data_IF_023360221153
#
_entry.id   IF_023360221153
#
_cell.length_a   1.000
_cell.length_b   1.000
_cell.length_c   1.000
_cell.angle_alpha   90.00
_cell.angle_beta   90.00
_cell.angle_gamma   90.00
#
_symmetry.space_group_name_H-M   'P 1'
#
loop_
_entity.id
_entity.type
_entity.pdbx_description
1 polymer ?
#
# COMPACT_ATOMS: atom_id res chain seq x y z
N UNK A 1 -16.38 5.96 30.27
CA UNK A 1 -16.10 7.40 29.63
C UNK A 1 -16.26 7.91 27.99
N UNK A 2 -17.59 8.22 28.23
CA UNK A 2 -18.14 8.93 26.81
C UNK A 2 -17.57 10.04 25.98
N UNK A 3 -16.37 9.63 25.50
CA UNK A 3 -16.08 11.15 24.74
C UNK A 3 -16.96 11.50 23.59
N UNK A 4 -17.30 13.18 23.90
CA UNK A 4 -17.98 13.75 23.17
C UNK A 4 -17.10 13.95 21.45
N UNK A 5 -17.89 13.35 20.72
CA UNK A 5 -17.85 13.40 19.41
C UNK A 5 -18.24 15.39 18.90
N UNK A 6 -16.95 15.83 19.22
CA UNK A 6 -16.99 17.24 18.51
C UNK A 6 -17.55 17.52 16.46
N UNK A 7 -17.64 16.70 16.31
CA UNK A 7 -18.01 17.28 14.68
C UNK A 7 -16.97 17.75 13.86
N UNK A 8 -15.91 17.85 14.52
CA UNK A 8 -14.95 18.75 13.69
C UNK A 8 -14.75 17.81 12.62
N UNK A 9 -13.96 18.39 11.09
CA UNK A 9 -13.98 17.88 9.85
C UNK A 9 -13.04 16.83 10.35
N UNK A 10 -13.15 15.34 10.00
CA UNK A 10 -12.34 14.60 9.97
C UNK A 10 -11.13 15.22 8.57
N UNK A 11 -9.75 15.70 9.23
CA UNK A 11 -9.10 15.15 7.84
C UNK A 11 -8.55 14.85 6.87
N UNK A 12 -8.94 14.89 5.78
CA UNK A 12 -8.37 14.17 5.00
C UNK A 12 -6.39 13.54 4.77
N UNK A 13 -6.40 12.72 4.09
CA UNK A 13 -5.02 12.33 4.08
C UNK A 13 -3.84 13.46 2.72
N UNK A 14 -4.67 14.07 2.53
CA UNK A 14 -3.82 15.55 1.78
C UNK A 14 -4.47 16.81 2.43
N UNK A 15 -5.18 16.80 3.73
CA UNK A 15 -5.30 17.84 4.30
C UNK A 15 -3.92 18.88 4.99
N UNK A 16 -3.91 19.80 4.46
CA UNK A 16 -2.30 20.52 4.60
C UNK A 16 -1.70 20.71 3.45
N UNK A 17 -1.59 19.95 2.62
CA UNK A 17 -1.14 19.53 1.59
C UNK A 17 -1.19 21.02 0.79
N UNK A 18 -0.13 21.59 0.11
CA UNK A 18 -0.70 22.62 -1.08
C UNK A 18 -1.05 22.51 -1.97
N UNK A 19 -2.24 22.90 -2.71
CA UNK A 19 -2.78 23.00 -3.81
C UNK A 19 -2.59 23.92 -4.56
N UNK A 20 -2.95 23.93 -6.28
CA UNK A 20 -2.30 24.57 -7.63
C UNK A 20 -3.94 24.65 -8.35
N UNK A 21 -4.29 25.60 -8.91
CA UNK A 21 -5.01 26.12 -9.89
C UNK A 21 -4.97 25.83 -11.17
N UNK A 22 -3.45 25.52 -11.48
CA UNK A 22 -3.07 25.57 -12.58
C UNK A 22 -3.26 24.00 -13.39
N UNK A 23 -3.88 23.93 -14.45
CA UNK A 23 -3.53 23.05 -15.39
C UNK A 23 -2.48 21.91 -15.36
N UNK A 24 -2.86 20.54 -15.07
CA UNK A 24 -1.63 19.59 -15.07
C UNK A 24 -2.34 18.37 -15.89
N UNK A 25 -0.71 17.61 -16.49
CA UNK A 25 -1.34 16.91 -17.11
C UNK A 25 0.09 15.65 -16.76
N UNK A 26 -0.29 14.53 -17.15
CA UNK A 26 0.14 13.57 -16.89
C UNK A 26 2.03 14.15 -17.70
N UNK A 27 2.08 14.38 -18.58
CA UNK A 27 3.38 14.13 -18.80
C UNK A 27 4.35 15.80 -17.74
N UNK A 28 3.45 16.52 -17.01
CA UNK A 28 4.29 17.50 -16.00
C UNK A 28 4.90 16.48 -15.23
N UNK A 29 4.13 15.37 -14.91
CA UNK A 29 4.75 14.82 -14.04
C UNK A 29 6.19 13.65 -14.20
N UNK A 30 6.47 13.73 -15.60
CA UNK A 30 7.69 12.65 -16.41
C UNK A 30 9.02 13.39 -15.88
N UNK A 31 10.18 13.04 -15.19
CA UNK A 31 11.24 13.21 -15.02
C UNK A 31 11.48 13.21 -17.03
N UNK A 32 12.78 14.03 -16.66
CA UNK A 32 14.20 14.01 -18.16
C UNK A 32 14.85 12.51 -18.12
N UNK A 33 14.85 11.65 -16.96
CA UNK A 33 15.28 10.07 -17.03
C UNK A 33 14.51 9.10 -18.23
N UNK A 34 15.62 8.44 -18.54
CA UNK A 34 15.52 7.45 -19.45
C UNK A 34 15.05 6.22 -18.26
N UNK A 35 13.86 5.60 -18.56
CA UNK A 35 12.91 4.33 -17.99
C UNK A 35 13.86 2.92 -18.15
N UNK A 36 14.55 2.39 -17.13
CA UNK A 36 15.76 0.99 -17.19
C UNK A 36 15.32 -0.42 -17.10
N UNK A 37 13.62 -0.04 -17.09
CA UNK A 37 13.22 -1.60 -16.93
C UNK A 37 13.10 -2.18 -18.05
N UNK A 38 13.23 -3.54 -17.89
CA UNK A 38 12.98 -4.56 -19.09
C UNK A 38 11.70 -4.08 -19.85
N UNK A 39 11.66 -4.14 -20.98
CA UNK A 39 10.70 -4.03 -22.20
C UNK A 39 9.13 -5.56 -21.71
N UNK A 40 8.30 -4.97 -21.68
CA UNK A 40 7.20 -5.76 -21.02
C UNK A 40 7.24 -6.08 -19.55
N UNK A 41 7.82 -5.39 -18.26
CA UNK A 41 7.32 -4.78 -17.06
C UNK A 41 6.58 -4.24 -16.62
N UNK A 42 5.84 -5.10 -15.94
CA UNK A 42 4.60 -4.15 -15.17
C UNK A 42 5.25 -3.16 -14.45
N UNK A 43 5.91 -2.50 -13.77
CA UNK A 43 6.74 -1.20 -13.80
C UNK A 43 6.24 -0.12 -14.07
N UNK A 44 6.04 -0.56 -15.47
CA UNK A 44 5.67 0.72 -16.58
C UNK A 44 4.65 0.99 -16.94
N UNK A 45 4.10 -0.36 -16.50
CA UNK A 45 2.62 0.43 -16.53
C UNK A 45 1.76 1.13 -15.82
N UNK A 46 2.32 0.53 -13.81
CA UNK A 46 2.05 1.44 -12.84
C UNK A 46 2.67 2.17 -12.81
N UNK A 47 3.74 2.97 -13.01
CA UNK A 47 4.67 4.32 -13.56
C UNK A 47 3.63 5.16 -14.35
N UNK A 48 3.21 4.90 -15.45
CA UNK A 48 2.26 5.23 -16.43
C UNK A 48 0.98 5.96 -15.66
N UNK A 49 0.32 4.93 -14.71
CA UNK A 49 -0.69 4.83 -14.34
C UNK A 49 -0.68 6.10 -13.14
N UNK A 50 0.05 6.46 -12.41
CA UNK A 50 0.73 7.07 -11.41
C UNK A 50 0.97 8.28 -11.85
N UNK A 51 1.79 8.47 -13.23
CA UNK A 51 1.67 10.15 -13.83
C UNK A 51 0.14 10.75 -14.35
N UNK A 52 -0.74 9.81 -14.71
CA UNK A 52 -1.50 10.07 -15.09
C UNK A 52 -2.76 10.35 -14.17
N UNK A 53 -2.35 9.55 -13.06
CA UNK A 53 -3.38 10.16 -11.80
C UNK A 53 -2.81 11.16 -10.79
N UNK A 54 -1.63 11.33 -10.78
CA UNK A 54 -1.27 12.68 -9.92
C UNK A 54 -1.88 13.98 -10.32
N UNK A 55 -2.00 14.27 -11.58
CA UNK A 55 -2.86 15.72 -11.72
C UNK A 55 -3.92 15.90 -11.23
N UNK A 56 -4.84 14.94 -11.22
CA UNK A 56 -6.25 15.04 -10.47
C UNK A 56 -6.05 15.02 -9.05
N UNK A 57 -5.31 14.87 -8.29
CA UNK A 57 -4.63 15.45 -6.99
C UNK A 57 -5.07 16.83 -6.78
N UNK A 58 -4.45 17.49 -7.69
CA UNK A 58 -4.36 19.58 -7.84
C UNK A 58 -3.29 19.70 -6.92
N UNK A 59 -2.36 18.68 -6.66
CA UNK A 59 -1.38 19.48 -5.37
C UNK A 59 -0.13 19.65 -6.12
N UNK A 60 0.54 21.07 -5.62
CA UNK A 60 1.79 21.41 -6.09
C UNK A 60 2.72 20.44 -6.37
N UNK A 61 3.36 19.99 -7.28
CA UNK A 61 4.17 18.61 -7.69
C UNK A 61 5.27 18.95 -6.57
N UNK A 62 5.72 20.14 -6.13
CA UNK A 62 6.79 20.53 -4.99
C UNK A 62 6.22 19.59 -3.61
N UNK A 63 5.37 19.58 -3.01
CA UNK A 63 4.65 19.14 -2.08
C UNK A 63 4.38 17.38 -2.21
N UNK A 64 4.63 16.66 -3.81
CA UNK A 64 4.55 15.61 -3.37
C UNK A 64 5.69 14.97 -3.47
N UNK A 65 5.94 13.85 -2.22
CA UNK A 65 7.42 13.39 -2.59
C UNK A 65 7.34 11.45 -2.56
N UNK A 66 8.09 11.01 -3.12
CA UNK A 66 8.32 9.81 -3.34
C UNK A 66 9.79 8.83 -2.72
N UNK A 67 9.57 8.24 -1.57
CA UNK A 67 10.66 7.62 -1.44
C UNK A 67 10.17 6.07 -1.76
N UNK A 68 11.54 5.87 -1.65
CA UNK A 68 11.85 4.52 -2.05
C UNK A 68 12.78 3.68 -1.26
N UNK A 69 13.07 2.29 -1.66
CA UNK A 69 13.98 1.36 -1.32
C UNK A 69 15.04 1.09 -2.29
N UNK A 70 15.18 -0.32 -2.10
CA UNK A 70 16.34 -0.63 -3.45
C UNK A 70 15.35 -1.99 -4.04
N UNK A 71 15.66 -2.02 -5.66
CA UNK A 71 15.26 -2.56 -6.16
C UNK A 71 14.80 -2.29 -7.48
N UNK A 72 14.12 -3.02 -8.64
CA UNK A 72 13.80 -2.79 -9.70
C UNK A 72 12.02 -1.84 -9.61
N UNK A 73 11.18 -1.79 -8.96
CA UNK A 73 10.48 -0.89 -7.98
C UNK A 73 11.16 -0.01 -7.59
N UNK A 74 11.88 0.01 -6.95
CA UNK A 74 12.75 1.08 -6.26
C UNK A 74 13.36 2.51 -7.08
N UNK A 75 13.10 2.10 -8.52
CA UNK A 75 13.69 3.15 -9.60
C UNK A 75 13.01 4.17 -9.34
N UNK A 76 11.81 4.24 -9.17
CA UNK A 76 10.36 4.61 -9.27
C UNK A 76 10.54 6.48 -9.30
N UNK A 77 11.36 6.72 -7.86
CA UNK A 77 11.02 8.20 -7.53
C UNK A 77 11.87 8.92 -9.07
N UNK A 78 12.97 8.55 -9.59
CA UNK A 78 14.04 8.89 -10.66
C UNK A 78 13.04 9.17 -11.68
N UNK A 79 11.87 8.18 -12.07
CA UNK A 79 11.15 8.83 -13.15
C UNK A 79 9.86 9.66 -13.05
N UNK A 80 9.79 10.22 -11.92
CA UNK A 80 9.02 11.27 -11.71
C UNK A 80 9.77 12.85 -11.42
N UNK A 81 8.37 13.56 -11.97
CA UNK A 81 9.44 15.38 -11.58
C UNK A 81 8.24 15.46 -10.21
N UNK A 82 9.23 14.75 -8.86
CA UNK A 82 8.28 15.49 -8.27
C UNK A 82 9.60 15.51 -7.18
N UNK A 83 9.48 15.97 -5.84
CA UNK A 83 10.44 15.85 -5.25
C UNK A 83 10.87 13.85 -5.02
N UNK A 84 11.98 13.64 -4.87
CA UNK A 84 12.21 12.26 -4.48
C UNK A 84 13.06 11.57 -3.66
N UNK A 85 13.19 10.36 -3.17
CA UNK A 85 14.09 10.31 -2.19
C UNK A 85 14.65 9.01 -2.70
N UNK A 86 15.53 8.00 -3.51
CA UNK A 86 15.98 6.41 -3.25
C UNK A 86 17.12 6.22 -2.26
N UNK A 87 16.12 5.92 -1.00
CA UNK A 87 17.12 5.21 -0.19
C UNK A 87 18.61 3.83 -0.53
N UNK A 88 17.69 3.14 1.03
CA UNK A 88 18.52 2.00 1.32
C UNK A 88 17.51 0.80 1.24
N UNK A 89 18.07 -0.09 1.03
CA UNK A 89 17.14 -1.45 1.27
C UNK A 89 16.49 -1.51 2.33
N UNK A 90 15.13 -1.55 2.10
CA UNK A 90 14.16 -1.86 3.32
C UNK A 90 13.53 -1.08 3.90
N UNK A 91 14.41 0.85 4.03
CA UNK A 91 14.17 1.65 4.64
C UNK A 91 13.17 2.92 4.26
N UNK A 92 12.70 3.00 3.46
CA UNK A 92 11.72 3.76 2.63
C UNK A 92 10.80 3.68 3.96
N UNK A 93 9.99 3.08 4.18
CA UNK A 93 8.55 3.30 5.42
C UNK A 93 9.70 4.03 6.30
N UNK A 94 10.82 3.92 6.98
CA UNK A 94 11.52 4.76 8.41
C UNK A 94 12.23 5.75 7.62
N UNK A 95 12.11 6.20 6.89
CA UNK A 95 12.47 7.33 6.25
C UNK A 95 11.54 8.31 5.84
N UNK A 96 10.04 7.57 4.96
CA UNK A 96 9.02 8.44 4.47
C UNK A 96 8.58 8.81 6.26
N UNK A 97 8.35 8.14 7.31
CA UNK A 97 7.98 8.48 8.97
C UNK A 97 8.47 9.61 9.40
N UNK A 98 10.06 9.94 9.04
CA UNK A 98 10.63 10.69 9.66
C UNK A 98 10.11 12.20 8.74
N UNK A 99 9.69 12.22 7.29
CA UNK A 99 9.84 13.21 6.96
C UNK A 99 8.14 13.78 6.86
N UNK A 100 7.21 12.56 7.04
CA UNK A 100 6.00 12.74 7.35
C UNK A 100 5.85 13.24 8.89
N UNK A 101 6.08 12.95 9.51
CA UNK A 101 6.45 13.54 11.09
C UNK A 101 6.58 15.11 10.79
N UNK A 102 7.71 15.37 10.20
CA UNK A 102 8.68 16.78 10.60
C UNK A 102 7.41 18.03 9.12
N UNK A 103 7.04 17.55 8.07
CA UNK A 103 6.65 18.08 7.36
C UNK A 103 4.82 17.86 7.09
N UNK A 104 4.00 18.41 7.81
CA UNK A 104 2.52 17.81 7.00
C UNK A 104 2.16 18.29 6.31
N UNK A 105 2.80 19.48 5.15
CA UNK A 105 1.95 19.82 4.05
C UNK A 105 2.62 19.00 2.86
N UNK A 106 3.45 17.83 3.56
CA UNK A 106 3.53 17.25 2.16
C UNK A 106 2.66 15.65 1.87
N UNK A 107 2.55 15.80 0.27
CA UNK A 107 1.74 14.25 0.52
C UNK A 107 3.45 13.52 0.17
N UNK A 108 3.18 12.18 1.44
CA UNK A 108 4.50 11.65 1.24
C UNK A 108 3.87 10.12 0.52
N UNK A 109 4.64 9.51 -0.59
CA UNK A 109 4.33 8.03 -1.02
C UNK A 109 5.89 7.30 -0.70
N UNK A 110 5.34 5.98 -0.39
CA UNK A 110 6.67 4.95 -0.49
C UNK A 110 6.14 3.76 -1.66
N UNK A 111 7.04 3.96 -2.63
CA UNK A 111 7.33 2.31 -3.12
C UNK A 111 8.66 1.60 -2.73
N UNK A 112 7.52 0.74 -3.17
CA UNK A 112 8.90 -0.53 -2.43
C UNK A 112 8.49 -1.92 -3.49
N UNK A 113 9.30 -3.11 -3.30
CA UNK A 113 8.82 -4.22 -3.63
C UNK A 113 8.66 -5.20 -2.63
N UNK A 114 8.16 -6.12 -2.96
CA UNK A 114 7.59 -7.77 -2.35
C UNK A 114 9.14 -7.94 -1.48
N UNK A 115 10.25 -7.98 -1.44
CA UNK A 115 11.23 -8.25 -1.02
C UNK A 115 12.36 -6.89 -0.23
N UNK A 116 11.91 -5.78 -0.54
CA UNK A 116 12.02 -4.46 -0.13
C UNK A 116 11.69 -4.16 1.31
N UNK A 117 10.22 -4.58 0.77
CA UNK A 117 9.28 -4.18 2.15
C UNK A 117 8.96 -5.38 3.06
N UNK A 118 9.02 -6.80 2.78
CA UNK A 118 8.19 -7.66 3.25
C UNK A 118 9.11 -8.87 4.02
N UNK A 119 10.77 -8.48 3.34
CA UNK A 119 11.82 -9.23 4.10
C UNK A 119 12.73 -8.20 4.76
N UNK A 120 13.34 -7.57 4.67
CA UNK A 120 14.66 -6.90 5.09
C UNK A 120 14.03 -5.37 5.72
N UNK A 121 12.56 -4.96 4.89
CA UNK A 121 11.80 -3.89 5.58
C UNK A 121 10.88 -4.26 6.35
N UNK A 122 10.42 -5.14 6.39
CA UNK A 122 9.30 -6.10 6.78
C UNK A 122 8.68 -5.28 8.77
N UNK A 123 9.65 -4.77 9.61
CA UNK A 123 9.76 -4.65 10.82
C UNK A 123 9.57 -2.66 10.17
N UNK A 124 10.04 -2.26 9.80
CA UNK A 124 10.05 -0.93 9.32
C UNK A 124 8.52 -0.67 8.72
N UNK A 125 7.69 -1.56 7.79
CA UNK A 125 6.45 -1.72 7.50
C UNK A 125 5.69 -1.72 8.29
N UNK A 126 5.83 -2.75 9.41
CA UNK A 126 4.88 -3.31 9.95
C UNK A 126 4.46 -1.97 11.22
N UNK A 127 6.00 -1.32 11.92
CA UNK A 127 5.64 -0.16 12.53
C UNK A 127 4.99 1.43 12.10
N UNK A 128 5.18 1.18 11.01
CA UNK A 128 4.46 2.67 9.76
C UNK A 128 3.17 2.32 9.97
N UNK A 129 2.71 1.43 9.72
CA UNK A 129 1.38 1.01 9.83
C UNK A 129 0.63 1.18 11.21
N UNK A 130 1.19 -0.12 12.16
CA UNK A 130 0.84 0.22 13.60
C UNK A 130 0.65 1.63 13.82
N UNK A 131 1.80 2.58 13.61
CA UNK A 131 1.79 3.65 14.60
C UNK A 131 0.44 4.97 13.18
N UNK A 132 0.14 4.01 12.42
CA UNK A 132 -0.28 5.14 11.21
C UNK A 132 -0.29 6.57 10.68
N UNK A 133 0.90 6.28 10.30
CA UNK A 133 1.24 7.33 9.47
C UNK A 133 1.10 7.74 8.12
N UNK A 134 0.93 9.53 8.20
CA UNK A 134 0.24 9.63 6.66
C UNK A 134 1.06 9.30 5.76
N UNK A 135 1.06 8.10 5.38
CA UNK A 135 1.66 7.62 4.34
C UNK A 135 1.22 7.05 3.33
N UNK A 136 1.31 6.92 2.15
CA UNK A 136 0.55 5.90 0.84
C UNK A 136 1.74 5.13 0.44
N UNK A 137 1.48 3.60 0.75
CA UNK A 137 3.01 2.72 0.84
C UNK A 137 2.32 1.85 -0.78
N UNK A 138 3.07 2.09 -2.07
CA UNK A 138 2.56 0.77 -3.10
C UNK A 138 3.86 -0.51 -2.96
N UNK A 139 3.27 -1.46 -2.84
CA UNK A 139 3.77 -2.59 -2.71
C UNK A 139 4.04 -3.34 -4.20
N UNK A 140 4.66 -2.65 -5.06
CA UNK A 140 4.88 -3.62 -6.47
C UNK A 140 5.28 -5.09 -5.83
N UNK A 141 4.63 -6.03 -6.11
CA UNK A 141 4.55 -7.68 -5.41
C UNK A 141 4.86 -8.25 -7.14
N UNK A 142 5.81 -8.55 -7.32
CA UNK A 142 6.08 -9.46 -8.31
C UNK A 142 7.07 -10.99 -8.22
N UNK A 143 6.62 -11.35 -6.90
CA UNK A 143 7.06 -12.59 -6.07
C UNK A 143 8.24 -12.94 -6.46
N UNK A 144 9.15 -11.70 -6.72
CA UNK A 144 10.82 -12.39 -6.99
C UNK A 144 11.76 -10.87 -7.09
N UNK A 145 12.94 -11.46 -6.38
CA UNK A 145 14.03 -10.34 -6.48
C UNK A 145 14.53 -9.50 -7.76
N UNK A 146 13.70 -9.12 -8.57
CA UNK A 146 13.99 -8.71 -9.97
C UNK A 146 15.61 -8.22 -10.15
N UNK A 147 16.13 -6.97 -9.53
CA UNK A 147 17.18 -6.17 -9.39
C UNK A 147 18.62 -7.40 -9.34
N UNK A 148 18.68 -7.99 -8.19
CA UNK A 148 19.54 -8.80 -7.74
C UNK A 148 19.48 -9.99 -8.97
N UNK A 149 18.98 -10.46 -9.97
CA UNK A 149 18.65 -11.44 -11.10
C UNK A 149 17.99 -12.70 -10.22
N UNK A 150 17.08 -12.54 -9.92
CA UNK A 150 15.75 -13.56 -9.61
C UNK A 150 16.20 -14.72 -8.57
N UNK A 151 16.12 -14.11 -7.08
CA UNK A 151 15.56 -14.75 -6.27
C UNK A 151 14.50 -14.92 -5.75
N UNK A 152 14.16 -16.15 -5.11
CA UNK A 152 13.12 -15.96 -4.79
C UNK A 152 12.98 -15.00 -3.45
N UNK A 153 11.34 -14.33 -3.32
CA UNK A 153 10.62 -12.98 -2.29
C UNK A 153 9.93 -13.95 -1.59
N UNK A 154 9.48 -13.08 -0.26
CA UNK A 154 8.70 -13.71 0.79
C UNK A 154 7.30 -13.75 -0.01
N UNK A 155 6.86 -13.32 -1.11
CA UNK A 155 5.76 -13.69 -1.67
C UNK A 155 5.91 -14.38 -3.06
N UNK A 156 6.79 -15.63 -3.01
CA UNK A 156 7.41 -16.41 -4.03
C UNK A 156 6.44 -17.97 -3.96
N UNK A 157 5.93 -18.45 -4.98
CA UNK A 157 5.91 -19.48 -4.36
C UNK A 157 6.43 -20.93 -4.17
N UNK A 158 5.60 -21.93 -2.73
CA UNK A 158 6.72 -22.33 -2.59
C UNK A 158 6.43 -23.55 -3.67
N UNK A 159 8.18 -23.95 -3.96
CA UNK A 159 8.31 -24.94 -4.98
C UNK A 159 8.65 -24.52 -6.14
N UNK A 160 8.95 -22.89 -5.66
CA UNK A 160 9.36 -21.55 -6.74
C UNK A 160 11.05 -22.25 -7.28
N UNK A 161 11.60 -22.49 -8.54
CA UNK A 161 12.83 -22.77 -8.66
C UNK A 161 13.14 -21.29 -8.60
N UNK A 162 14.53 -21.04 -8.05
CA UNK A 162 15.39 -19.87 -8.86
C UNK A 162 16.46 -19.93 -8.54
N UNK A 163 17.78 -18.92 -8.84
CA UNK A 163 18.83 -19.05 -9.09
C UNK A 163 19.25 -19.03 -7.14
N UNK A 164 18.63 -18.99 -6.12
CA UNK A 164 19.10 -19.21 -4.37
C UNK A 164 17.89 -20.22 -4.08
N UNK A 165 17.46 -20.75 -4.99
CA UNK A 165 16.31 -22.36 -4.62
C UNK A 165 16.31 -23.05 -5.55
N UNK A 166 17.36 -24.04 -6.37
CA UNK A 166 17.56 -24.54 -7.34
C UNK A 166 16.62 -25.75 -6.90
N UNK A 167 16.57 -26.41 -5.84
CA UNK A 167 15.57 -27.32 -5.55
C UNK A 167 14.03 -27.02 -5.30
N UNK A 168 13.58 -25.60 -5.85
CA UNK A 168 12.72 -25.37 -4.69
C UNK A 168 12.28 -24.35 -4.13
N UNK A 169 11.39 -23.30 -4.19
CA UNK A 169 11.77 -22.78 -2.39
C UNK A 169 10.60 -23.65 -1.47
N UNK A 170 11.41 -23.58 -0.39
CA UNK A 170 10.60 -24.42 1.15
C UNK A 170 9.81 -23.39 1.93
N UNK A 171 10.17 -22.25 1.61
CA UNK A 171 9.12 -21.23 2.42
C UNK A 171 7.98 -20.90 2.34
N UNK A 172 7.04 -20.24 3.35
CA UNK A 172 5.39 -20.37 3.09
C UNK A 172 5.81 -18.72 2.68
N UNK A 173 4.49 -18.55 1.25
CA UNK A 173 5.12 -16.76 1.29
C UNK A 173 4.20 -16.45 2.21
N UNK A 174 4.57 -14.67 2.44
CA UNK A 174 3.42 -13.70 2.91
C UNK A 174 2.27 -13.91 1.86
N UNK A 175 0.78 -13.64 3.11
CA UNK A 175 -0.08 -12.66 1.82
C UNK A 175 0.19 -11.43 2.89
N UNK A 176 0.71 -9.83 2.18
CA UNK A 176 0.75 -8.95 2.23
C UNK A 176 -0.24 -8.00 2.92
N UNK A 177 -1.50 -8.24 2.23
CA UNK A 177 -3.00 -8.01 2.80
C UNK A 177 -3.00 -8.26 4.10
N UNK A 178 -2.98 -9.79 4.52
CA UNK A 178 -3.16 -10.62 6.01
C UNK A 178 -1.65 -9.99 7.14
N UNK A 179 -0.89 -9.09 6.55
CA UNK A 179 0.32 -8.93 7.22
C UNK A 179 -0.29 -7.18 7.83
N UNK A 180 -0.61 -6.66 6.60
CA UNK A 180 -0.97 -5.23 6.99
C UNK A 180 -1.62 -5.17 7.50
N UNK A 181 -2.56 -6.09 7.61
CA UNK A 181 -4.26 -6.05 8.06
C UNK A 181 -3.63 -6.37 9.68
N UNK A 182 -3.12 -7.48 10.10
CA UNK A 182 -2.46 -8.08 11.27
C UNK A 182 -1.43 -6.90 11.58
N UNK A 183 -0.62 -6.08 11.03
CA UNK A 183 -0.32 -5.02 11.92
C UNK A 183 -1.48 -3.17 11.88
N UNK A 184 -2.48 -3.85 11.78
CA UNK A 184 -3.51 -3.08 12.17
C UNK A 184 -3.55 -1.58 10.86
N UNK A 185 -3.08 -2.01 10.27
CA UNK A 185 -3.27 -0.50 9.03
C UNK A 185 -4.67 -0.60 8.79
N UNK A 186 -4.54 1.32 8.64
CA UNK A 186 -5.75 1.33 8.54
C UNK A 186 -6.75 1.73 7.48
N UNK A 187 -5.88 1.38 5.87
CA UNK A 187 -5.90 1.49 4.52
C UNK A 187 -5.14 0.11 4.00
N UNK A 188 -5.93 -0.82 3.58
CA UNK A 188 -5.91 -2.03 2.65
C UNK A 188 -6.52 -1.98 1.56
N UNK A 189 -5.61 -2.10 0.57
CA UNK A 189 -6.15 -2.19 -0.57
C UNK A 189 -5.21 -2.94 -2.10
N UNK A 190 -5.71 -3.77 -3.33
CA UNK A 190 -5.09 -4.28 -4.19
C UNK A 190 -5.40 -4.00 -5.37
N UNK A 191 -4.79 -4.22 -6.55
CA UNK A 191 -4.80 -3.54 -7.39
C UNK A 191 -4.00 -4.62 -8.37
N UNK A 192 -4.51 -4.54 -9.53
CA UNK A 192 -3.82 -5.39 -10.83
C UNK A 192 -2.74 -3.99 -11.63
N UNK A 193 -2.02 -4.26 -12.44
CA UNK A 193 -1.29 -3.40 -13.43
C UNK A 193 -2.00 -3.93 -14.59
N UNK A 194 -2.70 -4.52 -15.09
CA UNK A 194 -4.14 -4.89 -16.15
C UNK A 194 -4.90 -4.45 -15.85
N UNK A 195 -5.74 -3.77 -14.58
CA UNK A 195 -7.02 -3.16 -14.31
C UNK A 195 -6.31 -1.53 -13.82
N UNK A 196 -6.32 -0.82 -14.99
CA UNK A 196 -6.06 0.98 -14.64
C UNK A 196 -7.39 1.58 -14.19
N UNK A 197 -8.37 1.09 -14.16
CA UNK A 197 -9.39 2.05 -13.65
C UNK A 197 -9.74 1.69 -12.29
N UNK A 198 -9.36 -0.13 -11.66
CA UNK A 198 -9.54 -0.51 -10.28
C UNK A 198 -7.95 0.02 -9.58
N UNK A 199 -6.71 0.08 -10.39
CA UNK A 199 -5.66 0.76 -9.47
C UNK A 199 -5.54 2.28 -9.22
N UNK A 200 -6.60 3.21 -10.60
CA UNK A 200 -6.67 4.40 -10.70
C UNK A 200 -7.81 4.50 -8.92
N UNK A 201 -8.42 3.93 -9.30
CA UNK A 201 -9.64 3.91 -7.75
C UNK A 201 -8.68 3.52 -6.13
N UNK A 202 -8.21 2.94 -6.20
CA UNK A 202 -7.16 2.45 -5.11
C UNK A 202 -6.63 3.50 -4.87
N UNK A 203 -5.58 3.82 -5.60
CA UNK A 203 -4.71 4.49 -5.88
C UNK A 203 -5.68 6.32 -5.33
N UNK A 204 -6.99 6.64 -5.70
CA UNK A 204 -7.46 7.71 -5.26
C UNK A 204 -7.98 7.96 -3.58
N UNK A 205 -7.84 6.66 -3.39
CA UNK A 205 -9.03 6.13 -2.02
C UNK A 205 -7.60 6.43 -1.04
N UNK A 206 -6.29 5.81 -1.41
CA UNK A 206 -5.29 5.92 -0.50
C UNK A 206 -4.67 7.18 -0.23
N UNK A 207 -4.58 7.75 -1.58
CA UNK A 207 -4.11 9.13 -1.60
C UNK A 207 -5.11 10.21 -0.37
N UNK A 208 -6.45 9.88 -0.31
CA UNK A 208 -7.55 10.43 0.43
C UNK A 208 -7.77 9.93 2.11
N UNK A 209 -6.88 9.01 2.00
CA UNK A 209 -6.83 8.22 3.54
C UNK A 209 -5.99 8.71 4.05
N UNK A 210 -6.22 9.68 5.37
CA UNK A 210 -5.78 10.29 6.59
C UNK A 210 -4.92 9.35 7.03
N UNK A 211 -3.97 8.75 7.43
CA UNK A 211 -2.69 7.54 7.94
C UNK A 211 -2.23 6.70 7.10
N UNK A 212 -1.82 5.76 7.40
CA UNK A 212 -1.28 4.40 6.80
C UNK A 212 -1.67 3.92 5.36
N UNK A 213 -1.81 3.97 4.34
CA UNK A 213 -2.28 2.91 3.34
C UNK A 213 -1.32 2.14 2.68
N UNK A 214 -1.80 0.89 2.68
CA UNK A 214 -0.94 0.03 1.98
C UNK A 214 -1.70 -0.82 0.57
N UNK A 215 -1.09 -0.42 -0.77
CA UNK A 215 -2.05 -0.81 -1.75
C UNK A 215 -1.11 -1.85 -2.53
N UNK A 216 -1.17 -3.20 -2.50
CA UNK A 216 -0.88 -4.10 -2.92
C UNK A 216 -0.88 -4.10 -4.46
N UNK A 217 0.15 -4.02 -5.56
CA UNK A 217 -0.06 -3.97 -7.44
C UNK A 217 0.82 -5.74 -7.64
N UNK A 218 -0.16 -6.19 -8.31
CA UNK A 218 0.47 -7.44 -8.86
C UNK A 218 1.24 -6.79 -10.29
N UNK A 219 2.56 -6.97 -10.14
CA UNK A 219 3.17 -6.75 -11.80
C UNK A 219 3.49 -7.76 -12.36
N UNK A 220 3.95 -7.84 -13.07
CA UNK A 220 4.68 -8.81 -13.95
C UNK A 220 6.30 -8.39 -14.22
N UNK A 221 7.01 -9.84 -14.04
CA UNK A 221 8.43 -9.49 -13.93
C UNK A 221 8.70 -10.23 -15.24
N UNK A 222 8.77 -9.63 -16.22
CA UNK A 222 9.06 -10.84 -17.48
C UNK A 222 10.69 -11.46 -17.86
N UNK A 223 11.26 -10.80 -17.07
CA UNK A 223 12.77 -11.74 -17.42
C UNK A 223 12.84 -12.83 -16.27
N UNK A 224 12.11 -12.55 -14.94
CA UNK A 224 12.49 -13.63 -14.06
C UNK A 224 11.14 -14.96 -13.61
N UNK A 225 9.91 -13.42 -13.89
CA UNK A 225 8.95 -14.84 -13.26
C UNK A 225 8.01 -14.09 -14.27
N UNK A 226 7.92 -14.43 -15.29
CA UNK A 226 7.19 -14.14 -16.45
C UNK A 226 5.69 -15.10 -16.59
N UNK A 227 4.33 -14.35 -16.26
CA UNK A 227 3.23 -14.40 -16.36
C UNK A 227 2.94 -15.09 -15.07
N UNK A 228 3.24 -14.94 -14.04
CA UNK A 228 3.07 -14.95 -12.54
C UNK A 228 1.45 -14.14 -12.47
N UNK A 229 0.83 -13.47 -12.77
CA UNK A 229 -0.31 -12.88 -12.70
C UNK A 229 -1.46 -13.53 -14.11
N UNK A 230 -0.89 -13.78 -15.12
CA UNK A 230 -1.37 -14.13 -16.05
C UNK A 230 -3.09 -14.59 -15.95
N UNK A 231 -3.12 -15.49 -15.25
CA UNK A 231 -4.48 -16.51 -15.35
C UNK A 231 -5.29 -15.01 -14.44
N UNK A 232 -5.23 -13.99 -14.16
CA UNK A 232 -6.18 -12.49 -14.22
C UNK A 232 -6.17 -11.72 -15.01
N UNK A 233 -5.43 -11.95 -15.85
CA UNK A 233 -5.39 -10.63 -17.38
C UNK A 233 -6.15 -11.63 -18.57
N UNK A 234 -6.75 -13.01 -19.03
CA UNK A 234 -7.17 -13.34 -19.23
C UNK A 234 -8.46 -13.13 -18.98
N UNK A 235 -9.27 -12.89 -19.95
CA UNK A 235 -10.76 -12.64 -19.35
C UNK A 235 -11.85 -13.92 -18.99
N UNK A 236 -11.96 -14.84 -19.22
CA UNK A 236 -12.45 -15.67 -18.88
C UNK A 236 -12.07 -16.09 -17.43
N UNK A 237 -10.68 -16.41 -17.42
CA UNK A 237 -10.29 -17.18 -15.96
C UNK A 237 -10.54 -15.63 -15.04
N UNK A 238 -10.59 -14.29 -15.56
CA UNK A 238 -9.98 -13.38 -14.14
C UNK A 238 -11.75 -12.89 -14.16
N UNK A 239 -12.69 -13.13 -14.97
CA UNK A 239 -13.68 -13.09 -14.50
C UNK A 239 -14.51 -13.83 -13.28
N UNK A 240 -13.86 -15.06 -13.26
CA UNK A 240 -13.72 -16.42 -12.49
C UNK A 240 -13.20 -16.35 -11.22
N UNK A 241 -11.86 -15.50 -11.16
CA UNK A 241 -10.71 -15.48 -10.37
C UNK A 241 -10.90 -14.21 -9.52
N UNK A 242 -11.48 -13.44 -10.37
CA UNK A 242 -11.31 -11.61 -9.35
C UNK A 242 -12.38 -11.69 -8.46
N UNK A 243 -12.33 -11.11 -7.45
CA UNK A 243 -13.16 -11.15 -6.35
C UNK A 243 -13.53 -9.06 -6.52
N UNK A 244 -14.00 -8.85 -7.00
CA UNK A 244 -13.84 -7.33 -7.36
C UNK A 244 -14.63 -6.71 -5.77
N UNK A 245 -14.28 -5.59 -4.59
CA UNK A 245 -14.93 -5.80 -3.65
C UNK A 245 -15.37 -3.90 -4.31
N UNK A 246 -16.79 -3.95 -3.92
CA UNK A 246 -17.62 -2.41 -3.85
C UNK A 246 -18.10 -2.23 -2.57
N UNK A 247 -17.79 -1.47 -2.38
CA UNK A 247 -18.44 -0.67 -0.58
C UNK A 247 -19.60 -0.75 -0.94
N UNK A 248 -21.09 -1.47 0.03
CA UNK A 248 -22.06 -1.15 -0.13
C UNK A 248 -23.10 -2.54 -1.17
N UNK A 249 -22.17 -3.08 -1.88
CA UNK A 249 -22.80 -3.74 -2.60
C UNK A 249 -22.41 -5.82 -2.30
N UNK A 250 -23.51 -6.48 -2.29
CA UNK A 250 -23.49 -7.44 -2.53
C UNK A 250 -21.84 -8.26 -2.76
N UNK A 251 -20.96 -9.12 -2.29
CA UNK A 251 -19.31 -9.28 -3.00
C UNK A 251 -19.71 -10.42 -3.68
N UNK A 252 -20.34 -10.07 -5.38
CA UNK A 252 -20.59 -11.19 -6.58
C UNK A 252 -19.43 -11.08 -7.54
N UNK A 253 -19.37 -12.33 -8.07
CA UNK A 253 -18.40 -12.61 -9.36
C UNK A 253 -18.54 -13.95 -10.08
N UNK A 254 -17.51 -13.83 -11.03
CA UNK A 254 -17.97 -14.73 -12.14
C UNK A 254 -18.60 -14.27 -13.48
N UNK A 255 -18.67 -14.79 -14.37
CA UNK A 255 -19.09 -14.47 -15.58
C UNK A 255 -20.38 -13.72 -15.90
N UNK A 256 -21.30 -15.02 -15.02
CA UNK A 256 -22.84 -14.63 -15.24
C UNK A 256 -22.74 -13.98 -13.72
N UNK A 257 -22.66 -13.73 -12.69
CA UNK A 257 -22.34 -13.52 -11.18
C UNK A 257 -22.63 -14.70 -10.63
N UNK A 258 -22.41 -15.56 -11.05
CA UNK A 258 -22.68 -16.75 -10.66
C UNK A 258 -22.15 -17.77 -9.35
N UNK A 259 -21.03 -16.86 -8.75
CA UNK A 259 -20.18 -17.38 -7.48
C UNK A 259 -20.46 -15.68 -6.31
N UNK A 260 -20.48 -16.11 -4.79
CA UNK A 260 -20.52 -14.74 -4.54
C UNK A 260 -19.32 -15.26 -2.99
N UNK A 261 -19.74 -14.22 -1.88
CA UNK A 261 -18.48 -14.86 -0.74
C UNK A 261 -19.85 -14.48 0.06
N UNK A 262 -20.20 -15.45 1.17
CA UNK A 262 -20.96 -15.70 2.04
C UNK A 262 -19.86 -15.95 3.49
N UNK A 263 -20.50 -15.71 4.60
CA UNK A 263 -19.93 -16.17 6.33
C UNK A 263 -20.09 -17.77 6.43
N UNK A 264 -18.87 -18.42 6.50
CA UNK A 264 -18.79 -19.42 6.83
C UNK A 264 -19.33 -20.03 8.48
N UNK A 265 -19.04 -21.26 8.36
CA UNK A 265 -19.83 -21.99 9.84
C UNK A 265 -18.98 -21.58 10.85
N UNK A 266 -17.74 -21.52 11.03
CA UNK A 266 -17.28 -21.19 12.06
C UNK A 266 -16.58 -20.11 12.06
N UNK A 267 -17.40 -18.85 11.07
CA UNK A 267 -17.01 -17.06 11.50
C UNK A 267 -15.99 -16.51 10.13
N UNK A 268 -15.41 -17.41 9.24
CA UNK A 268 -14.59 -16.87 8.09
C UNK A 268 -15.44 -16.20 7.17
N UNK A 269 -14.79 -16.42 5.71
CA UNK A 269 -15.54 -16.24 4.52
C UNK A 269 -15.25 -17.37 3.53
N UNK A 270 -16.05 -17.59 2.70
CA UNK A 270 -15.79 -18.58 2.14
C UNK A 270 -16.55 -18.20 0.99
N UNK A 271 -16.23 -18.77 -0.52
CA UNK A 271 -16.87 -18.55 -1.56
C UNK A 271 -18.26 -20.19 -2.27
N UNK A 272 -19.39 -19.18 -2.79
CA UNK A 272 -20.46 -20.45 -3.18
C UNK A 272 -20.76 -20.15 -3.94
N UNK A 273 -21.81 -21.11 -4.62
CA UNK A 273 -22.57 -20.52 -5.83
C UNK A 273 -23.55 -20.04 -5.53
N UNK A 274 -24.19 -18.58 -6.00
CA UNK A 274 -25.26 -18.43 -5.54
C UNK A 274 -26.54 -18.67 -5.67
N UNK A 275 -26.32 -19.65 -6.43
CA UNK A 275 -28.06 -21.06 -7.06
C UNK A 275 -28.59 -21.97 -6.10
N UNK A 276 -27.12 -21.73 -5.13
CA UNK A 276 -26.76 -23.10 -3.85
C UNK A 276 -27.21 -22.04 -2.69
N UNK A 277 -26.77 -20.94 -2.34
CA UNK A 277 -27.15 -20.28 -0.69
C UNK A 277 -28.10 -18.93 -1.25
N UNK A 278 -28.39 -18.67 -2.22
CA UNK A 278 -29.23 -17.65 -2.82
C UNK A 278 -28.80 -16.06 -2.33
N UNK A 279 -29.13 -15.10 -3.00
CA UNK A 279 -28.58 -13.82 -2.62
C UNK A 279 -28.73 -12.89 -1.73
N UNK A 280 -29.83 -12.95 -0.43
CA UNK A 280 -29.73 -12.89 0.72
C UNK A 280 -28.53 -13.00 1.41
N UNK A 281 -28.27 -14.34 1.37
CA UNK A 281 -26.95 -14.94 2.00
C UNK A 281 -25.48 -14.63 1.54
N UNK A 282 -25.39 -13.41 0.90
CA UNK A 282 -24.55 -12.76 0.29
C UNK A 282 -23.67 -11.76 1.40
N UNK A 283 -22.47 -11.25 1.58
CA UNK A 283 -21.96 -10.58 2.50
C UNK A 283 -21.77 -9.30 1.40
N UNK A 284 -22.21 -8.17 2.22
CA UNK A 284 -22.28 -6.89 1.92
C UNK A 284 -20.83 -6.34 2.03
N UNK A 285 -20.36 -6.05 1.10
CA UNK A 285 -18.81 -5.37 1.49
C UNK A 285 -18.86 -3.90 2.03
N UNK A 286 -18.08 -3.94 3.49
CA UNK A 286 -17.91 -2.68 4.19
C UNK A 286 -16.37 -2.49 4.56
N UNK A 287 -15.78 -2.03 3.71
CA UNK A 287 -14.13 -1.48 4.25
C UNK A 287 -14.47 -0.71 5.56
N UNK A 288 -15.44 -0.24 5.85
CA UNK A 288 -15.42 0.51 7.39
C UNK A 288 -15.38 -0.26 8.70
N UNK A 289 -15.22 -1.26 8.28
CA UNK A 289 -15.91 -2.45 9.87
C UNK A 289 -14.40 -2.23 10.37
N UNK A 290 -14.33 -1.54 11.74
CA UNK A 290 -13.54 -1.30 12.53
C UNK A 290 -12.85 -2.63 12.98
N UNK A 291 -13.46 -3.88 12.88
CA UNK A 291 -12.47 -5.15 13.63
C UNK A 291 -12.30 -5.68 12.11
N UNK A 292 -10.88 -5.98 12.39
CA UNK A 292 -9.69 -6.51 11.63
C UNK A 292 -10.35 -7.93 11.39
N UNK A 293 -11.16 -8.78 11.89
CA UNK A 293 -11.25 -10.27 11.52
C UNK A 293 -11.86 -10.23 10.33
N UNK A 294 -12.94 -9.14 9.89
CA UNK A 294 -13.55 -9.34 8.96
C UNK A 294 -12.66 -8.49 7.12
N UNK A 295 -11.90 -8.33 7.43
CA UNK A 295 -11.04 -7.49 6.30
C UNK A 295 -9.66 -8.61 6.30
N UNK A 296 -9.29 -9.27 7.37
CA UNK A 296 -8.28 -10.36 7.43
C UNK A 296 -8.97 -11.63 6.44
N UNK A 297 -10.20 -11.76 6.92
CA UNK A 297 -11.22 -13.23 6.42
C UNK A 297 -11.11 -12.54 4.94
N UNK A 298 -11.27 -11.60 4.85
CA UNK A 298 -11.56 -11.47 2.91
C UNK A 298 -9.94 -11.44 2.36
N UNK A 299 -8.72 -11.26 3.16
CA UNK A 299 -7.89 -11.26 2.90
C UNK A 299 -7.26 -12.67 2.34
N UNK A 300 -7.80 -13.73 3.25
CA UNK A 300 -7.28 -15.26 3.15
C UNK A 300 -8.41 -15.57 2.00
N UNK A 301 -9.26 -15.21 1.12
CA UNK A 301 -9.94 -15.58 0.53
C UNK A 301 -9.21 -16.28 -0.64
N UNK A 302 -8.54 -15.51 -0.49
CA UNK A 302 -7.56 -15.77 -2.10
C UNK A 302 -6.13 -16.98 -1.88
N UNK A 303 -5.40 -17.75 -2.30
CA UNK A 303 -4.48 -18.54 -2.31
C UNK A 303 -3.46 -18.19 -3.28
N UNK A 304 -2.17 -18.83 -3.64
CA UNK A 304 -0.79 -19.27 -4.37
C UNK A 304 -1.39 -18.86 -5.87
N UNK A 305 -2.42 -20.10 -6.08
CA UNK A 305 -3.04 -20.31 -7.73
C UNK A 305 -3.80 -19.03 -7.87
N UNK A 306 -4.02 -18.18 -7.11
CA UNK A 306 -5.01 -17.31 -7.92
C UNK A 306 -6.64 -17.30 -7.85
N UNK A 307 -7.28 -18.26 -7.27
CA UNK A 307 -8.11 -18.80 -7.35
C UNK A 307 -9.34 -17.90 -6.95
N UNK A 308 -9.40 -17.67 -6.30
CA UNK A 308 -10.27 -16.01 -5.48
C UNK A 308 -9.33 -14.69 -5.31
N UNK A 309 -9.44 -14.01 -5.80
CA UNK A 309 -8.47 -12.66 -5.80
C UNK A 309 -9.32 -11.74 -5.49
N UNK A 310 -9.30 -11.07 -4.04
CA UNK A 310 -9.66 -9.79 -3.70
C UNK A 310 -9.16 -8.46 -4.56
N UNK A 311 -10.03 -7.94 -5.08
CA UNK A 311 -9.27 -6.51 -5.79
C UNK A 311 -10.15 -5.26 -5.41
N UNK A 312 -9.87 -4.17 -5.10
CA UNK A 312 -10.48 -2.79 -4.25
C UNK A 312 -10.15 -2.92 -3.22
N UNK A 313 -10.78 -2.05 -2.55
CA UNK A 313 -10.21 -1.89 -1.33
C UNK A 313 -10.55 -2.71 0.31
N UNK A 314 -10.04 -3.46 0.53
CA UNK A 314 -10.64 -4.48 1.44
C UNK A 314 -10.70 -3.69 2.81
N UNK A 315 -10.23 -2.92 3.49
CA UNK A 315 -10.40 -1.83 4.45
C UNK A 315 -9.73 -0.49 4.57
N UNK A 316 -10.55 0.43 5.08
CA UNK A 316 -10.61 2.01 5.11
C UNK A 316 -11.57 2.62 6.12
N UNK A 317 -10.54 2.51 7.28
CA UNK A 317 -11.16 2.83 8.96
C UNK A 317 -10.31 4.25 9.03
N UNK A 318 -11.23 4.99 10.06
CA UNK A 318 -10.45 6.32 10.83
C UNK A 318 -9.83 5.68 12.11
N UNK A 319 -8.81 6.26 12.14
CA UNK A 319 -7.62 6.48 13.27
C UNK A 319 -6.80 7.79 13.58
N UNK A 320 -6.77 7.82 14.43
CA UNK A 320 -5.37 9.28 14.91
C UNK A 320 -4.10 8.95 14.00
N UNK A 321 -3.51 9.50 13.44
CA UNK A 321 -2.52 9.20 13.16
C UNK A 321 -1.16 9.96 13.94
N UNK A 322 0.02 9.01 13.97
CA UNK A 322 0.86 9.25 14.98
C UNK A 322 1.36 10.84 14.50
N UNK A 323 1.75 10.62 13.08
CA UNK A 323 2.41 12.49 13.03
C UNK A 323 1.91 13.18 13.67
N UNK A 324 0.51 13.29 13.65
CA UNK A 324 -0.62 14.72 13.77
C UNK A 324 -0.51 14.63 15.16
N UNK A 325 -0.07 13.85 16.05
CA UNK A 325 -0.04 13.67 17.49
C UNK A 325 1.42 14.18 18.30
N UNK A 326 2.40 13.34 16.68
CA UNK A 326 3.88 13.71 17.64
C UNK A 326 3.74 15.61 17.23
N UNK A 327 3.84 15.98 16.41
CA UNK A 327 3.34 17.27 16.17
C UNK A 327 2.80 18.08 17.30
N UNK A 328 1.50 17.78 17.41
CA UNK A 328 0.68 18.24 18.67
C UNK A 328 1.49 18.15 20.10
N UNK A 329 2.18 17.13 20.03
CA UNK A 329 2.65 17.45 21.52
C UNK A 329 4.16 18.27 21.48
N UNK A 330 4.89 18.28 20.13
CA UNK A 330 5.79 19.33 20.48
C UNK A 330 5.21 20.25 20.50
N UNK A 331 4.10 21.15 19.80
CA UNK A 331 3.42 22.77 20.02
C UNK A 331 2.89 22.47 21.25
N UNK A 332 2.24 22.04 22.06
CA UNK A 332 2.17 21.60 23.94
C UNK A 332 3.82 21.92 24.22
N UNK A 333 4.43 21.51 24.19
CA UNK A 333 5.84 21.32 24.98
C UNK A 333 6.55 23.00 24.49
N UNK A 334 5.86 23.47 23.38
CA UNK A 334 6.67 24.51 23.42
C UNK A 334 5.73 25.96 23.78
N UNK A 335 4.69 25.71 24.00
CA UNK A 335 3.67 26.51 24.50
C UNK A 335 4.16 26.53 25.99
N UNK A 336 4.47 25.32 26.85
CA UNK A 336 4.80 25.18 28.56
C UNK A 336 6.54 25.82 28.99
N UNK A 337 6.81 25.56 28.00
CA UNK A 337 8.27 25.55 28.45
C UNK A 337 8.93 26.11 27.38
N UNK A 338 9.70 27.31 26.71
CA UNK A 338 10.44 28.40 26.25
C UNK A 338 11.58 27.28 25.62
N UNK A 339 11.67 27.28 24.61
CA UNK A 339 13.14 26.25 24.04
C UNK A 339 14.47 27.26 24.86
N UNK A 340 15.41 26.64 25.43
CA UNK A 340 16.61 26.70 25.98
C UNK A 340 17.63 25.91 25.42
N UNK A 341 18.29 25.65 24.11
CA UNK A 341 19.33 24.54 24.14
C UNK A 341 20.46 24.97 24.45
N UNK A 342 20.76 26.31 24.96
CA UNK A 342 22.47 26.46 26.16
C UNK A 342 22.49 25.38 27.15
N UNK A 343 20.97 26.29 27.73
CA UNK A 343 20.84 25.37 29.39
C UNK A 343 20.77 24.25 29.38
N UNK A 344 20.45 23.22 28.12
CA UNK A 344 20.06 21.75 27.95
C UNK A 344 21.71 21.16 27.63
N UNK A 345 22.41 21.79 26.89
CA UNK A 345 23.15 21.38 26.47
C UNK A 345 23.92 21.74 27.52
N UNK A 346 24.10 22.58 28.65
CA UNK A 346 24.96 22.64 30.17
C UNK A 346 24.51 22.38 31.14
N UNK A 347 23.28 21.29 30.57
CA UNK A 347 22.43 20.69 31.72
C UNK A 347 23.43 20.19 32.74
N UNK A 348 22.35 19.54 33.96
CA UNK A 348 23.45 18.55 35.09
C UNK A 348 23.75 17.43 34.69
N UNK A 349 23.15 16.73 33.45
CA UNK A 349 23.42 15.55 33.17
C UNK A 349 24.47 15.27 31.84
N UNK A 350 25.97 15.79 32.79
CA UNK A 350 26.86 15.44 31.59
C UNK A 350 27.90 14.44 32.29
N UNK A 351 28.22 13.83 31.99
CA UNK A 351 29.37 12.53 31.98
C UNK A 351 30.81 12.84 31.63
N UNK A 352 31.68 12.97 31.88
CA UNK A 352 33.18 12.47 31.61
C UNK A 352 33.43 11.41 31.39
N UNK A 353 34.43 11.16 29.94
CA UNK A 353 34.76 10.24 29.29
C UNK A 353 36.42 10.42 29.89
N UNK A 354 36.69 9.13 30.76
CA UNK A 354 37.92 9.33 31.69
C UNK A 354 39.06 8.30 30.63
#
# INVERSE_FOLDING_TARGET
MTATDLGLPALGGLAGVPTTDEPQKAKDYKSDQEVRWCPGCGDYVVLNAVQAFLPSLGLKRENIVFVSGIGCSSRFPYYLNTYGMHSIHGRAPAIATGLATARPDLSVWVVTGDGDALSIGGNHLIHALRRNVNLKILLFNNRIYGLTKGQYSPTSDQGMVTKSTPMGSVDTPFNPLSLAIGAEATFVGRALDSDRKGLTEVLRAAAEHRGSALVEIYQNCPIFNDGAFDVLKDSDEAARRIIPLTAGEPIRFGPEGEFGVVRSGWGGLEVAKVSEVGDDNLVVHDPSIADTSYAFALSRLGDQHLNHTPTGILRQVARPTYDDQARAQVEQAVENRPPDLAGLLRGKDTWTVV
#
